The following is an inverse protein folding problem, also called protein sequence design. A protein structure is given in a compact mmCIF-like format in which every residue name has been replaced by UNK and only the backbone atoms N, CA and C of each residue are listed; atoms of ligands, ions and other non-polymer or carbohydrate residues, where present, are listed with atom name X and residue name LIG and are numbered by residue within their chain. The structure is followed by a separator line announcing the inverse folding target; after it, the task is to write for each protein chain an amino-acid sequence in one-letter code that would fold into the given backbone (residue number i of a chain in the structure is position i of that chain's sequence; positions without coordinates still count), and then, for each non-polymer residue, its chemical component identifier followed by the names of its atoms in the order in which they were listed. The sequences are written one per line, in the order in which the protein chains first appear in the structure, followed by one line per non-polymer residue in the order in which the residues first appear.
data_IF_787727054095
#
_entry.id   IF_787727054095
#
_cell.length_a   1.000
_cell.length_b   1.000
_cell.length_c   1.000
_cell.angle_alpha   90.00
_cell.angle_beta   90.00
_cell.angle_gamma   90.00
#
_symmetry.space_group_name_H-M   'P 1'
#
loop_
_entity.id
_entity.type
_entity.pdbx_description
1 polymer ?
#
# COMPACT_ATOMS: atom_id res chain seq x y z
N UNK A 1 -7.85 -24.13 -14.14
CA UNK A 1 -8.64 -23.35 -15.31
C UNK A 1 -8.08 -22.28 -16.63
N UNK A 2 -7.51 -22.39 -17.69
CA UNK A 2 -7.11 -21.77 -18.43
C UNK A 2 -7.07 -19.98 -18.41
N UNK A 3 -8.12 -19.76 -18.68
CA UNK A 3 -8.44 -18.27 -18.15
C UNK A 3 -7.92 -17.59 -16.87
N UNK A 4 -7.94 -18.39 -15.85
CA UNK A 4 -7.37 -17.39 -14.54
C UNK A 4 -5.86 -17.48 -14.75
N UNK A 5 -5.21 -18.64 -15.27
CA UNK A 5 -3.54 -18.84 -15.42
C UNK A 5 -3.06 -17.61 -16.10
N UNK A 6 -3.97 -17.41 -17.33
CA UNK A 6 -3.79 -15.86 -18.78
C UNK A 6 -3.75 -14.33 -17.35
N UNK A 7 -5.14 -14.65 -16.68
CA UNK A 7 -4.91 -13.31 -15.58
C UNK A 7 -3.99 -13.17 -14.62
N UNK A 8 -3.20 -14.47 -14.74
CA UNK A 8 -2.13 -15.05 -13.07
C UNK A 8 -1.25 -13.95 -13.86
N UNK A 9 -0.98 -14.78 -15.10
CA UNK A 9 0.46 -14.20 -16.04
C UNK A 9 0.51 -12.37 -16.06
N UNK A 10 -0.80 -12.42 -16.93
CA UNK A 10 -0.70 -10.56 -17.03
C UNK A 10 -0.41 -9.80 -15.92
N UNK A 11 -0.62 -10.46 -14.40
CA UNK A 11 -0.43 -9.31 -13.27
C UNK A 11 1.13 -9.15 -13.55
N UNK A 12 1.99 -9.54 -13.95
CA UNK A 12 3.40 -9.33 -13.95
C UNK A 12 3.80 -8.23 -15.25
N UNK A 13 2.84 -8.12 -16.26
CA UNK A 13 3.09 -6.98 -17.00
C UNK A 13 4.01 -5.99 -17.35
N UNK A 14 3.85 -5.61 -16.49
CA UNK A 14 4.99 -3.66 -15.89
C UNK A 14 6.05 -4.42 -15.26
N UNK A 15 6.33 -5.24 -14.62
CA UNK A 15 7.16 -5.59 -14.29
C UNK A 15 8.56 -6.88 -14.74
N UNK A 16 8.31 -7.60 -14.90
CA UNK A 16 8.70 -8.81 -15.88
C UNK A 16 9.39 -8.34 -16.46
N UNK A 17 9.78 -7.56 -17.43
CA UNK A 17 10.50 -7.08 -18.23
C UNK A 17 12.18 -6.55 -17.35
N UNK A 18 11.94 -5.57 -16.69
CA UNK A 18 12.46 -5.04 -15.47
C UNK A 18 13.45 -5.97 -14.81
N UNK A 19 12.75 -7.46 -14.04
CA UNK A 19 13.37 -8.68 -13.42
C UNK A 19 14.66 -9.34 -14.37
N UNK A 20 13.91 -9.44 -15.60
CA UNK A 20 14.49 -10.36 -16.33
C UNK A 20 15.64 -9.50 -16.45
N UNK A 21 15.71 -8.04 -17.03
CA UNK A 21 16.94 -6.77 -17.28
C UNK A 21 18.15 -7.27 -15.84
N UNK A 22 17.42 -7.46 -14.66
CA UNK A 22 18.22 -7.54 -13.38
C UNK A 22 18.67 -8.65 -13.33
N UNK A 23 17.86 -10.07 -13.79
CA UNK A 23 18.30 -11.01 -13.58
C UNK A 23 19.57 -11.37 -14.68
N UNK A 24 19.42 -10.82 -15.57
CA UNK A 24 20.69 -11.20 -16.96
C UNK A 24 22.04 -10.59 -16.24
N UNK A 25 21.89 -9.08 -15.69
CA UNK A 25 23.18 -8.90 -14.95
C UNK A 25 23.85 -9.79 -14.42
N UNK A 26 22.84 -10.39 -13.54
CA UNK A 26 23.80 -11.29 -12.53
C UNK A 26 23.95 -12.64 -13.32
N UNK A 27 23.80 -12.70 -14.32
CA UNK A 27 24.19 -14.39 -15.05
C UNK A 27 23.23 -15.20 -14.70
N UNK A 28 21.57 -15.18 -14.04
CA UNK A 28 20.97 -15.78 -13.45
C UNK A 28 19.91 -16.38 -14.16
N UNK A 29 19.15 -17.82 -14.14
CA UNK A 29 18.23 -18.08 -14.85
C UNK A 29 17.04 -17.01 -15.15
N UNK A 30 16.75 -17.38 -16.18
CA UNK A 30 15.80 -16.15 -16.38
C UNK A 30 14.48 -16.97 -15.80
N UNK A 31 14.22 -18.06 -15.82
CA UNK A 31 12.91 -18.73 -14.77
C UNK A 31 12.52 -18.01 -13.66
N UNK A 32 13.82 -17.46 -12.81
CA UNK A 32 13.53 -16.74 -11.86
C UNK A 32 12.81 -15.61 -11.81
N UNK A 33 12.07 -14.94 -13.13
CA UNK A 33 11.03 -13.94 -12.64
C UNK A 33 10.15 -14.32 -12.64
N UNK A 34 9.47 -16.01 -12.61
CA UNK A 34 8.89 -16.40 -12.42
C UNK A 34 8.18 -16.58 -10.83
N UNK A 35 9.00 -16.25 -9.78
CA UNK A 35 8.98 -16.65 -8.53
C UNK A 35 8.10 -15.58 -7.66
N UNK A 36 7.94 -14.25 -8.67
CA UNK A 36 6.64 -13.27 -7.45
C UNK A 36 5.71 -14.04 -8.37
N UNK A 37 5.49 -14.75 -9.00
CA UNK A 37 3.92 -15.21 -9.01
C UNK A 37 3.64 -16.22 -7.40
N UNK A 38 4.56 -17.31 -7.41
CA UNK A 38 4.47 -18.05 -6.28
C UNK A 38 4.47 -17.39 -5.12
N UNK A 39 5.00 -16.30 -4.99
CA UNK A 39 5.16 -15.49 -3.76
C UNK A 39 3.79 -14.62 -3.43
N UNK A 40 3.53 -14.03 -4.65
CA UNK A 40 2.58 -12.56 -4.66
C UNK A 40 1.27 -12.79 -5.66
N UNK A 41 1.68 -13.67 -6.42
CA UNK A 41 1.04 -13.21 -7.68
C UNK A 41 1.34 -12.03 -8.43
N UNK A 42 2.61 -11.99 -8.35
CA UNK A 42 2.79 -10.48 -8.96
C UNK A 42 2.17 -9.01 -7.87
N UNK A 43 1.83 -9.32 -7.07
CA UNK A 43 0.75 -8.26 -6.01
C UNK A 43 1.98 -7.77 -5.13
N UNK A 44 2.00 -6.23 -5.75
CA UNK A 44 3.19 -5.41 -4.50
C UNK A 44 2.34 -5.12 -3.55
N UNK A 45 1.04 -5.31 -3.04
CA UNK A 45 0.58 -5.10 -1.80
C UNK A 45 0.13 -6.25 -0.84
N UNK A 46 0.93 -7.28 -1.63
CA UNK A 46 1.08 -8.41 -0.62
C UNK A 46 1.65 -8.28 0.04
N UNK A 47 0.78 -8.55 1.67
CA UNK A 47 1.55 -8.77 3.30
C UNK A 47 1.41 -10.61 3.57
N UNK A 48 1.87 -11.06 4.03
CA UNK A 48 1.99 -12.17 4.44
C UNK A 48 1.55 -12.48 6.01
N UNK A 49 1.12 -13.45 6.91
CA UNK A 49 0.44 -13.68 7.94
C UNK A 49 2.19 -13.34 9.21
N UNK A 50 3.27 -14.10 8.44
CA UNK A 50 4.39 -13.07 8.85
C UNK A 50 5.09 -12.24 9.06
N UNK A 51 4.38 -11.19 8.24
CA UNK A 51 5.16 -9.96 7.45
C UNK A 51 6.06 -9.96 6.62
N UNK A 52 6.30 -11.03 5.79
CA UNK A 52 6.20 -10.65 4.58
C UNK A 52 6.05 -9.90 3.58
N UNK A 53 6.28 -9.44 2.75
CA UNK A 53 5.96 -8.03 1.77
C UNK A 53 6.01 -7.60 0.66
N UNK A 54 5.01 -7.68 -0.34
CA UNK A 54 5.84 -6.85 -1.95
C UNK A 54 5.97 -8.16 -2.75
N UNK A 55 6.27 -7.92 -3.68
CA UNK A 55 5.83 -9.03 -4.55
C UNK A 55 6.91 -10.16 -4.83
N UNK A 56 8.16 -10.04 -3.86
CA UNK A 56 9.12 -11.12 -3.77
C UNK A 56 9.02 -11.93 -2.22
N UNK A 57 7.86 -11.01 -1.06
CA UNK A 57 7.61 -11.53 0.13
C UNK A 57 8.86 -11.65 0.70
N UNK A 58 9.72 -10.36 0.56
CA UNK A 58 10.76 -9.98 1.77
C UNK A 58 10.88 -9.95 3.40
N UNK A 59 11.19 -10.54 4.22
CA UNK A 59 10.95 -10.36 5.43
C UNK A 59 12.03 -9.53 5.77
N UNK A 60 11.34 -8.53 6.81
CA UNK A 60 12.11 -7.46 7.59
C UNK A 60 13.22 -7.35 7.66
N UNK A 61 14.03 -8.54 8.37
CA UNK A 61 15.50 -8.69 8.74
C UNK A 61 16.02 -9.14 7.24
N UNK A 62 15.78 -9.76 6.34
CA UNK A 62 16.71 -9.93 4.45
C UNK A 62 16.11 -8.95 4.17
N UNK A 63 15.13 -7.99 4.61
CA UNK A 63 15.22 -6.26 3.47
C UNK A 63 15.93 -5.85 3.89
N UNK A 64 15.99 -5.44 5.36
CA UNK A 64 17.33 -4.92 5.76
C UNK A 64 19.29 -4.98 5.34
N UNK A 65 18.95 -6.39 5.28
CA UNK A 65 20.69 -6.86 5.03
C UNK A 65 20.91 -6.73 3.73
N UNK A 66 19.25 -6.79 2.45
CA UNK A 66 19.67 -6.29 1.06
C UNK A 66 19.46 -4.97 0.90
N UNK A 67 19.61 -3.99 2.12
CA UNK A 67 19.44 -2.52 1.46
C UNK A 67 17.81 -1.76 1.31
N UNK A 68 16.92 -2.47 1.71
CA UNK A 68 15.81 -2.29 1.99
C UNK A 68 15.49 -1.77 2.90
N UNK A 69 14.77 -0.27 2.80
CA UNK A 69 14.47 0.43 4.05
C UNK A 69 12.90 0.83 4.32
N UNK A 70 11.86 1.25 5.36
CA UNK A 70 10.96 1.42 5.71
C UNK A 70 11.12 3.04 6.37
N UNK A 71 10.17 3.73 5.76
CA UNK A 71 10.14 4.90 6.60
C UNK A 71 8.47 5.02 6.57
N UNK A 72 8.35 6.18 7.28
CA UNK A 72 6.54 6.10 7.30
C UNK A 72 5.81 6.51 5.96
N UNK A 73 6.79 6.92 5.07
CA UNK A 73 6.02 7.80 3.63
C UNK A 73 6.32 6.21 2.56
N UNK A 74 7.51 5.59 2.81
CA UNK A 74 7.57 4.52 1.75
C UNK A 74 8.44 3.62 2.65
N UNK A 75 7.95 2.41 2.02
CA UNK A 75 7.94 0.52 2.20
C UNK A 75 8.55 0.33 0.67
N UNK A 76 9.97 0.15 1.00
CA UNK A 76 10.63 -0.47 -0.46
C UNK A 76 10.65 -1.52 -0.55
N UNK A 77 10.14 -2.51 0.21
CA UNK A 77 9.01 -3.93 0.00
C UNK A 77 8.52 -3.56 -0.77
N UNK A 78 7.39 -2.59 -0.81
CA UNK A 78 6.41 -3.22 -1.33
C UNK A 78 6.61 -2.10 -2.63
N UNK A 79 8.00 -1.63 -2.77
CA UNK A 79 7.99 -1.04 -4.26
C UNK A 79 8.38 -2.11 -5.50
N UNK A 80 8.35 -2.46 -6.47
CA UNK A 80 8.37 -3.71 -7.57
C UNK A 80 9.77 -3.71 -7.89
N UNK A 81 10.38 -2.33 -8.06
CA UNK A 81 11.12 -1.97 -9.10
C UNK A 81 12.73 -1.95 -7.90
N UNK A 82 12.64 -1.72 -6.70
CA UNK A 82 13.29 -1.33 -5.71
C UNK A 82 13.72 -2.80 -4.93
N UNK A 83 12.66 -3.54 -5.06
CA UNK A 83 12.95 -4.91 -4.17
C UNK A 83 13.32 -5.64 -4.89
N UNK A 84 12.68 -5.96 -7.07
CA UNK A 84 13.57 -7.01 -7.34
C UNK A 84 14.97 -6.63 -7.66
N UNK A 85 15.43 -5.84 -7.63
CA UNK A 85 17.11 -5.21 -7.40
C UNK A 85 17.47 -5.95 -6.22
N UNK A 86 16.51 -5.61 -4.93
CA UNK A 86 17.30 -6.56 -3.83
C UNK A 86 17.40 -8.23 -3.69
N UNK A 87 16.15 -8.63 -4.51
CA UNK A 87 15.68 -9.78 -4.77
C UNK A 87 16.61 -10.49 -5.42
N UNK A 88 17.10 -9.79 -6.49
CA UNK A 88 18.23 -10.31 -7.43
C UNK A 88 19.43 -10.58 -7.29
N UNK A 89 19.76 -9.72 -6.35
CA UNK A 89 21.35 -9.59 -5.44
C UNK A 89 21.21 -10.69 -4.47
N UNK A 90 19.74 -10.80 -3.39
CA UNK A 90 19.96 -12.17 -3.03
C UNK A 90 19.62 -13.33 -3.40
N UNK A 91 19.41 -13.18 -4.26
CA UNK A 91 19.37 -14.87 -5.42
C UNK A 91 20.27 -15.24 -6.20
N UNK A 92 21.30 -13.85 -6.63
CA UNK A 92 22.81 -14.06 -6.96
C UNK A 92 23.60 -14.80 -5.59
N UNK A 93 23.76 -14.24 -4.54
CA UNK A 93 24.10 -15.03 -3.20
C UNK A 93 24.15 -16.34 -3.09
N UNK A 94 22.87 -16.31 -2.98
CA UNK A 94 22.24 -17.69 -2.94
C UNK A 94 22.25 -19.27 -3.45
N UNK A 95 22.58 -18.70 -4.82
CA UNK A 95 22.48 -19.73 -6.12
C UNK A 95 24.34 -19.72 -6.34
N UNK A 96 25.09 -18.31 -5.96
CA UNK A 96 26.38 -18.32 -5.81
C UNK A 96 27.44 -19.35 -4.86
N UNK A 97 26.43 -19.31 -3.36
CA UNK A 97 26.71 -20.03 -2.10
C UNK A 97 26.24 -21.43 -2.07
N UNK A 98 25.45 -22.38 -3.17
CA UNK A 98 25.23 -23.49 -3.05
C UNK A 98 24.97 -23.88 -4.90
N UNK A 99 26.77 -23.00 -5.22
CA UNK A 99 27.57 -23.72 -6.03
C UNK A 99 26.53 -23.99 -7.64
N UNK A 100 25.46 -22.96 -7.71
CA UNK A 100 24.75 -22.79 -9.03
C UNK A 100 23.52 -24.04 -9.06
N UNK A 101 23.44 -24.56 -7.83
CA UNK A 101 22.55 -25.52 -7.66
C UNK A 101 21.25 -24.73 -7.89
N UNK A 102 20.14 -25.25 -8.47
CA UNK A 102 19.30 -24.21 -8.71
C UNK A 102 17.78 -24.39 -7.39
N UNK A 103 17.91 -25.96 -7.24
CA UNK A 103 16.60 -26.60 -6.65
C UNK A 103 17.46 -25.69 -4.46
N UNK A 104 18.77 -25.98 -4.85
CA UNK A 104 18.97 -25.16 -3.11
C UNK A 104 18.56 -24.05 -3.01
N UNK A 105 19.02 -22.84 -4.44
CA UNK A 105 18.82 -21.67 -4.34
C UNK A 105 17.19 -21.71 -4.10
N UNK A 106 16.23 -22.11 -4.27
CA UNK A 106 15.18 -21.91 -4.26
C UNK A 106 14.23 -22.37 -3.06
N UNK A 107 15.17 -23.52 -2.48
CA UNK A 107 15.08 -24.07 -0.98
C UNK A 107 15.27 -22.95 -0.23
N UNK A 108 16.77 -22.68 -0.17
CA UNK A 108 17.33 -21.40 1.02
C UNK A 108 16.40 -19.94 0.48
N UNK A 109 16.11 -19.48 -0.52
CA UNK A 109 15.54 -18.39 -1.01
C UNK A 109 14.25 -18.65 0.04
N UNK A 110 13.26 -19.68 -0.03
CA UNK A 110 12.03 -20.13 0.86
C UNK A 110 12.54 -20.29 2.58
N UNK A 111 12.92 -21.03 2.54
CA UNK A 111 13.18 -22.47 3.75
C UNK A 111 14.60 -21.44 4.46
N UNK A 112 15.77 -20.24 4.10
CA UNK A 112 16.41 -19.62 4.65
C UNK A 112 17.75 -20.43 4.33
N UNK A 113 19.40 -20.38 3.91
CA UNK A 113 19.98 -20.34 3.58
C UNK A 113 20.69 -21.40 4.75
N UNK A 114 20.73 -21.23 6.41
CA UNK A 114 21.07 -21.51 7.08
C UNK A 114 20.92 -23.01 8.00
N UNK A 115 19.65 -23.33 7.60
CA UNK A 115 18.39 -24.53 7.56
C UNK A 115 18.75 -25.14 6.65
N UNK A 116 19.04 -24.77 5.37
CA UNK A 116 19.57 -25.60 4.31
C UNK A 116 20.82 -26.57 4.49
N UNK A 117 21.61 -25.48 4.87
CA UNK A 117 22.85 -26.01 5.03
C UNK A 117 23.01 -26.85 5.85
N UNK A 118 22.37 -26.56 7.44
CA UNK A 118 22.49 -27.47 8.41
C UNK A 118 21.94 -28.63 8.08
N UNK A 119 21.10 -29.00 7.23
CA UNK A 119 20.57 -30.46 6.91
C UNK A 119 21.33 -30.54 5.75
N UNK A 120 22.21 -30.39 4.88
CA UNK A 120 22.85 -30.73 4.31
C UNK A 120 24.25 -31.12 4.94
N UNK A 121 24.89 -30.68 6.13
CA UNK A 121 26.16 -31.48 6.40
C UNK A 121 25.20 -32.32 7.68
N UNK A 122 24.17 -32.27 8.23
CA UNK A 122 24.06 -33.23 8.96
C UNK A 122 23.64 -34.84 7.54
N UNK A 123 22.69 -34.74 6.71
CA UNK A 123 22.99 -35.77 5.72
C UNK A 123 24.24 -36.18 5.36
N UNK A 124 25.17 -34.97 5.34
CA UNK A 124 26.84 -35.63 5.19
C UNK A 124 27.26 -36.13 5.96
N UNK A 125 26.97 -36.06 7.18
CA UNK A 125 27.75 -36.75 8.35
C UNK A 125 27.29 -37.83 8.73
N UNK A 126 25.53 -38.46 8.27
CA UNK A 126 25.10 -39.51 8.44
C UNK A 126 24.88 -40.53 7.17
N UNK A 127 26.47 -40.00 6.20
CA UNK A 127 26.09 -40.80 4.91
C UNK A 127 24.89 -40.85 3.90
N UNK A 128 24.13 -39.77 4.15
CA UNK A 128 23.11 -39.70 3.94
C UNK A 128 22.92 -39.30 2.28
N UNK A 129 22.26 -39.37 0.97
CA UNK A 129 21.74 -38.13 0.59
C UNK A 129 21.83 -37.05 0.30
N UNK A 130 22.23 -35.90 0.10
CA UNK A 130 22.07 -34.41 0.11
C UNK A 130 21.08 -34.06 -0.94
N UNK A 131 20.57 -34.82 -1.54
CA UNK A 131 19.81 -34.29 -2.71
C UNK A 131 18.50 -33.62 -1.79
N UNK A 132 17.87 -32.61 -2.45
CA UNK A 132 17.16 -31.80 -2.05
C UNK A 132 15.68 -32.90 -1.01
N UNK A 133 15.10 -33.57 -2.07
CA UNK A 133 14.20 -34.24 -1.80
C UNK A 133 14.60 -35.11 -0.51
N UNK A 134 15.86 -35.62 0.10
CA UNK A 134 16.39 -36.13 1.38
C UNK A 134 16.36 -35.67 2.42
N UNK A 135 16.67 -34.06 2.08
CA UNK A 135 16.50 -33.15 2.97
C UNK A 135 15.19 -33.05 3.91
N UNK A 136 15.28 -33.05 5.54
CA UNK A 136 14.24 -32.88 6.61
C UNK A 136 14.11 -31.11 6.78
N UNK A 137 13.61 -30.59 5.38
CA UNK A 137 13.07 -29.35 5.51
C UNK A 137 11.59 -29.33 5.80
N UNK A 138 10.79 -27.93 6.36
CA UNK A 138 9.77 -27.82 6.41
C UNK A 138 8.52 -28.60 5.28
N UNK A 139 7.40 -28.77 5.13
CA UNK A 139 6.66 -28.78 4.05
C UNK A 139 6.32 -27.74 3.17
N UNK A 140 6.54 -26.57 3.49
CA UNK A 140 6.78 -25.57 2.91
C UNK A 140 7.42 -25.45 2.09
N UNK A 141 8.72 -25.35 2.53
CA UNK A 141 10.28 -25.49 1.73
C UNK A 141 10.04 -26.37 0.63
N UNK A 142 9.53 -27.86 0.87
CA UNK A 142 10.05 -29.03 0.38
C UNK A 142 8.83 -28.55 -1.35
N UNK A 143 7.55 -27.96 -0.92
CA UNK A 143 6.80 -28.14 -2.28
C UNK A 143 6.52 -26.93 -2.74
N UNK A 144 8.03 -25.89 -2.36
CA UNK A 144 8.60 -24.85 -3.38
C UNK A 144 9.00 -25.02 -4.56
N UNK A 145 9.79 -26.08 -4.19
CA UNK A 145 10.39 -26.36 -5.85
C UNK A 145 9.87 -27.02 -6.87
N UNK A 146 8.64 -27.73 -6.45
CA UNK A 146 7.81 -28.53 -7.20
C UNK A 146 6.72 -27.09 -7.85
N UNK A 147 6.22 -26.16 -6.74
CA UNK A 147 5.48 -25.09 -7.63
C UNK A 147 6.41 -24.66 -8.47
N UNK A 148 7.62 -24.41 -8.36
CA UNK A 148 8.34 -23.53 -9.24
C UNK A 148 8.92 -24.01 -10.57
N UNK A 149 8.56 -25.43 -10.49
CA UNK A 149 8.89 -26.36 -11.90
C UNK A 149 7.85 -25.71 -12.45
N UNK A 150 6.63 -26.12 -11.82
CA UNK A 150 5.06 -26.53 -12.19
C UNK A 150 5.30 -25.50 -13.17
N UNK A 151 5.28 -23.81 -12.28
CA UNK A 151 4.77 -22.55 -13.43
C UNK A 151 6.07 -22.58 -14.13
N UNK A 152 7.00 -22.74 -14.69
CA UNK A 152 8.03 -22.70 -15.68
C UNK A 152 7.81 -23.53 -16.40
N UNK A 153 7.30 -24.95 -16.16
CA UNK A 153 6.95 -26.01 -17.28
C UNK A 153 5.32 -25.69 -18.06
N UNK A 154 4.18 -25.00 -17.15
CA UNK A 154 3.08 -24.36 -17.47
C UNK A 154 3.18 -23.13 -18.43
N UNK A 155 4.37 -22.18 -18.33
CA UNK A 155 4.99 -21.33 -19.38
C UNK A 155 5.39 -21.48 -20.55
N UNK A 156 6.37 -22.52 -20.33
CA UNK A 156 7.25 -22.71 -21.55
C UNK A 156 6.81 -23.78 -22.72
N UNK A 157 5.75 -24.51 -21.75
CA UNK A 157 5.01 -25.30 -22.79
C UNK A 157 3.21 -25.24 -22.68
N UNK A 158 3.03 -23.86 -22.27
CA UNK A 158 1.85 -23.16 -22.55
C UNK A 158 0.48 -23.94 -23.34
N UNK A 159 1.11 -24.00 -24.66
CA UNK A 159 0.33 -24.79 -25.98
C UNK A 159 -0.21 -26.37 -25.71
N UNK A 160 0.86 -27.15 -25.17
CA UNK A 160 0.40 -28.51 -24.58
C UNK A 160 -0.51 -28.20 -23.68
N UNK A 161 -0.78 -27.63 -22.84
CA UNK A 161 -1.73 -27.42 -22.10
C UNK A 161 -3.14 -26.85 -21.97
N UNK A 162 -2.80 -26.24 -23.47
CA UNK A 162 -4.38 -25.49 -23.38
C UNK A 162 -4.58 -24.31 -23.46
N UNK A 163 -3.18 -23.26 -22.91
CA UNK A 163 -2.76 -22.40 -22.60
C UNK A 163 -2.64 -21.17 -23.07
N UNK A 164 -3.23 -19.90 -23.24
CA UNK A 164 -2.72 -18.79 -23.98
C UNK A 164 -2.37 -18.30 -22.73
N UNK A 165 -0.71 -17.80 -23.20
CA UNK A 165 -0.06 -16.72 -22.36
C UNK A 165 -0.51 -15.04 -23.11
N UNK A 166 -0.46 -14.21 -22.25
CA UNK A 166 -0.51 -13.02 -22.49
C UNK A 166 0.82 -12.27 -23.45
N UNK A 167 0.98 -11.52 -24.68
CA UNK A 167 1.42 -11.29 -25.30
C UNK A 167 2.85 -9.94 -24.39
N UNK A 168 3.40 -10.61 -23.88
CA UNK A 168 4.38 -8.87 -23.25
C UNK A 168 5.27 -8.70 -24.88
N UNK A 169 5.51 -7.02 -24.08
CA UNK A 169 6.87 -6.43 -25.16
C UNK A 169 7.96 -7.24 -24.64
N UNK A 170 8.53 -7.61 -25.34
CA UNK A 170 10.22 -7.60 -24.94
C UNK A 170 10.78 -6.47 -25.19
N UNK A 171 10.59 -5.52 -24.15
CA UNK A 171 11.36 -3.95 -24.08
C UNK A 171 10.48 -3.12 -23.13
N UNK A 172 11.88 -2.09 -22.11
CA UNK A 172 10.73 -1.21 -21.31
C UNK A 172 10.00 -0.81 -21.35
N UNK A 173 9.02 -0.82 -20.54
CA UNK A 173 7.59 -0.25 -20.45
C UNK A 173 7.32 0.54 -19.81
N UNK A 174 8.10 0.48 -18.72
CA UNK A 174 7.68 1.65 -17.51
C UNK A 174 9.21 2.59 -17.60
N UNK A 175 8.81 4.05 -17.57
CA UNK A 175 9.62 4.98 -17.03
C UNK A 175 9.47 5.47 -16.31
N UNK A 176 10.57 6.92 -15.45
CA UNK A 176 9.53 7.38 -14.34
C UNK A 176 10.25 9.08 -14.54
N UNK A 177 9.80 9.85 -13.80
CA UNK A 177 9.34 10.85 -13.56
C UNK A 177 9.88 11.29 -12.18
N UNK A 178 10.72 12.38 -11.60
CA UNK A 178 11.15 13.04 -10.91
C UNK A 178 10.85 14.31 -10.71
N UNK A 179 10.26 14.61 -9.37
CA UNK A 179 9.46 15.49 -9.11
C UNK A 179 10.50 15.93 -7.85
N UNK A 180 10.33 17.83 -7.80
CA UNK A 180 11.10 17.85 -7.02
C UNK A 180 10.09 18.76 -5.70
N UNK A 181 10.33 18.49 -4.22
CA UNK A 181 9.83 18.22 -3.41
C UNK A 181 8.43 16.73 -2.93
N UNK A 182 7.65 17.31 -1.71
CA UNK A 182 6.35 16.81 -1.53
C UNK A 182 5.24 16.50 -2.67
N UNK A 183 5.18 14.85 -3.32
CA UNK A 183 3.78 15.26 -4.00
C UNK A 183 2.83 14.43 -3.59
N UNK A 184 1.31 14.98 -3.68
CA UNK A 184 0.05 14.25 -3.11
C UNK A 184 -0.05 12.93 -4.48
N UNK A 185 -0.40 11.67 -4.45
CA UNK A 185 -0.08 10.88 -5.25
C UNK A 185 -1.75 10.63 -5.69
N UNK A 186 -2.98 11.71 -5.83
CA UNK A 186 -4.19 11.78 -6.30
C UNK A 186 -3.66 12.92 -6.88
N UNK A 187 -2.76 13.99 -6.88
CA UNK A 187 -2.85 14.85 -7.91
C UNK A 187 -2.13 14.38 -8.78
N UNK A 188 -1.09 13.97 -8.41
CA UNK A 188 -0.18 13.26 -9.74
C UNK A 188 -1.03 12.24 -10.46
N UNK A 189 -1.75 11.61 -10.02
CA UNK A 189 -2.92 10.62 -10.98
C UNK A 189 -3.32 11.67 -11.93
N UNK A 190 -4.16 12.61 -11.88
CA UNK A 190 -4.54 13.24 -12.20
C UNK A 190 -3.79 14.29 -13.57
N UNK A 191 -2.45 14.40 -13.16
CA UNK A 191 -1.83 15.28 -13.93
C UNK A 191 -1.09 14.21 -14.67
N UNK A 192 -1.19 12.81 -14.56
CA UNK A 192 -0.49 11.96 -15.23
C UNK A 192 -1.48 11.46 -16.51
N UNK A 193 -3.06 12.02 -16.28
CA UNK A 193 -3.84 11.12 -16.44
C UNK A 193 -4.20 9.76 -16.46
N UNK A 194 -3.67 9.60 -15.26
CA UNK A 194 -4.18 7.88 -14.45
C UNK A 194 -4.68 7.56 -13.88
N UNK A 195 -5.69 6.72 -13.65
CA UNK A 195 -6.22 6.31 -12.68
C UNK A 195 -5.34 6.00 -11.56
N UNK A 196 -5.69 6.36 -10.80
CA UNK A 196 -5.03 6.00 -8.91
C UNK A 196 -5.13 4.99 -8.64
N UNK A 197 -5.47 3.83 -8.81
CA UNK A 197 -5.20 1.84 -8.76
C UNK A 197 -3.85 2.13 -9.67
N UNK A 198 -3.99 2.19 -10.64
CA UNK A 198 -2.80 1.99 -11.72
C UNK A 198 -1.15 2.80 -11.32
N UNK A 199 -1.40 4.22 -10.52
CA UNK A 199 -0.51 4.97 -10.18
C UNK A 199 0.05 4.09 -8.60
N UNK A 200 -0.97 3.94 -7.91
CA UNK A 200 -0.73 2.84 -6.45
C UNK A 200 -0.01 2.00 -6.87
N UNK A 201 -0.26 0.92 -7.66
CA UNK A 201 0.04 -0.28 -8.25
C UNK A 201 1.70 -0.43 -8.74
N UNK A 202 1.91 0.62 -9.43
CA UNK A 202 3.55 1.16 -10.06
C UNK A 202 4.10 1.56 -9.24
N UNK A 203 3.60 2.45 -7.45
CA UNK A 203 4.14 3.03 -7.10
C UNK A 203 4.00 2.49 -5.27
N UNK A 204 4.24 1.41 -4.82
CA UNK A 204 3.18 0.86 -4.47
C UNK A 204 4.12 1.04 -3.00
N UNK A 205 5.76 1.30 -3.06
CA UNK A 205 6.10 1.66 -2.07
C UNK A 205 5.83 3.22 -0.84
N UNK A 206 5.00 4.22 -1.90
CA UNK A 206 4.58 5.36 -0.82
C UNK A 206 2.99 4.43 -0.24
N UNK A 207 3.32 4.69 1.30
CA UNK A 207 2.21 3.77 2.20
C UNK A 207 1.25 4.87 2.72
N UNK A 208 1.72 6.32 1.84
CA UNK A 208 0.65 7.70 2.67
C UNK A 208 -0.18 8.17 1.33
N UNK A 209 -0.99 9.22 1.56
CA UNK A 209 -1.45 9.76 0.54
C UNK A 209 -0.92 10.88 -0.51
N UNK A 210 0.55 11.07 0.20
CA UNK A 210 1.62 11.86 -0.41
C UNK A 210 3.16 11.30 -0.23
N UNK A 211 3.98 11.29 -1.07
CA UNK A 211 5.44 10.81 -1.30
C UNK A 211 6.40 11.91 0.39
N UNK A 212 7.63 11.69 0.65
CA UNK A 212 8.48 11.80 1.60
C UNK A 212 8.82 13.60 1.60
N UNK A 213 8.28 14.42 2.87
CA UNK A 213 8.38 15.61 2.12
C UNK A 213 9.95 15.69 2.07
N UNK A 214 10.20 16.85 1.55
CA UNK A 214 11.87 17.41 1.27
C UNK A 214 12.79 16.92 0.14
N UNK A 215 12.01 15.83 -0.10
CA UNK A 215 13.09 14.72 -1.28
C UNK A 215 13.02 15.09 -2.48
N UNK A 216 13.39 14.58 -3.62
CA UNK A 216 13.14 14.33 -4.52
C UNK A 216 12.16 13.02 -4.72
N UNK A 217 10.93 13.36 -5.42
CA UNK A 217 9.98 12.56 -5.30
C UNK A 217 10.40 11.88 -6.97
N UNK A 218 9.97 10.23 -7.15
CA UNK A 218 10.06 9.79 -8.30
C UNK A 218 8.88 8.90 -8.62
N UNK A 219 8.23 9.26 -9.55
CA UNK A 219 7.21 8.19 -10.07
C UNK A 219 7.02 7.01 -11.05
N UNK A 220 7.54 5.89 -11.17
CA UNK A 220 7.15 4.95 -12.22
C UNK A 220 5.78 5.34 -12.84
N UNK A 221 6.17 5.08 -14.28
CA UNK A 221 4.92 5.48 -15.07
C UNK A 221 4.62 4.78 -16.26
N UNK A 222 4.08 4.30 -17.00
CA UNK A 222 4.16 4.27 -18.38
C UNK A 222 5.20 5.37 -19.48
N UNK A 223 5.98 4.02 -19.71
CA UNK A 223 7.20 4.79 -20.86
C UNK A 223 6.50 5.69 -21.54
N UNK A 224 5.87 6.03 -22.32
CA UNK A 224 5.20 6.55 -23.18
C UNK A 224 4.51 7.99 -23.14
N UNK A 225 4.70 8.15 -21.09
CA UNK A 225 4.31 8.96 -20.90
C UNK A 225 5.52 10.37 -20.52
N UNK A 226 6.67 9.42 -20.23
CA UNK A 226 7.68 10.04 -19.53
C UNK A 226 8.27 11.15 -20.46
N UNK A 227 8.11 11.55 -21.87
CA UNK A 227 8.97 12.80 -22.43
C UNK A 227 7.47 13.80 -22.17
N UNK A 228 6.18 13.48 -22.23
CA UNK A 228 4.96 14.71 -22.01
C UNK A 228 5.10 15.17 -20.79
N UNK A 229 4.96 14.35 -19.72
CA UNK A 229 5.28 14.76 -18.39
C UNK A 229 6.40 15.49 -17.91
N UNK A 230 7.20 15.27 -18.26
CA UNK A 230 8.83 15.94 -18.10
C UNK A 230 8.26 17.17 -18.69
N UNK A 231 8.14 17.53 -20.22
CA UNK A 231 7.91 18.96 -20.18
C UNK A 231 6.83 19.67 -19.49
N UNK A 232 5.45 19.12 -19.05
CA UNK A 232 4.95 19.65 -17.72
C UNK A 232 5.16 19.87 -16.13
N UNK A 233 6.21 19.24 -15.71
CA UNK A 233 6.10 18.79 -14.56
C UNK A 233 6.63 20.21 -13.36
N UNK A 234 7.09 21.46 -13.90
CA UNK A 234 7.49 22.57 -13.46
C UNK A 234 6.43 23.07 -12.87
N UNK A 235 5.04 23.15 -14.29
CA UNK A 235 4.11 23.77 -13.58
C UNK A 235 3.02 22.94 -12.65
N UNK A 236 3.22 21.44 -12.82
CA UNK A 236 2.42 20.91 -11.68
C UNK A 236 3.03 20.50 -10.33
N UNK A 237 4.36 20.26 -10.52
CA UNK A 237 5.63 21.32 -9.08
C UNK A 237 4.88 22.39 -8.12
N UNK A 238 4.36 23.72 -8.96
CA UNK A 238 4.25 24.86 -8.89
C UNK A 238 2.80 24.75 -8.48
N UNK A 239 2.01 24.32 -9.02
CA UNK A 239 0.62 24.08 -8.82
C UNK A 239 0.30 23.52 -7.22
N UNK A 240 0.98 22.53 -7.17
CA UNK A 240 0.95 21.20 -6.28
C UNK A 240 1.80 21.18 -4.63
N UNK A 241 2.21 22.00 -4.32
CA UNK A 241 3.25 22.04 -3.75
C UNK A 241 2.73 22.26 -1.92
N UNK A 242 3.28 20.93 -1.38
CA UNK A 242 2.15 20.73 -0.23
C UNK A 242 3.00 21.70 0.89
N UNK A 243 2.05 22.44 1.69
CA UNK A 243 2.97 23.53 2.62
C UNK A 243 3.49 22.72 4.27
N UNK A 244 4.67 23.06 4.77
CA UNK A 244 5.23 22.83 6.23
C UNK A 244 4.89 23.69 6.62
N UNK A 245 4.78 23.33 7.92
CA UNK A 245 5.05 24.68 9.04
C UNK A 245 5.53 23.64 9.95
N UNK A 246 6.41 24.64 10.75
CA UNK A 246 7.24 24.42 11.59
C UNK A 246 7.11 25.17 12.79
N UNK A 247 6.59 24.50 14.15
CA UNK A 247 5.62 24.63 15.26
C UNK A 247 7.15 24.48 16.62
N UNK A 248 6.76 25.44 17.38
CA UNK A 248 8.15 25.47 18.11
C UNK A 248 7.36 25.20 19.06
N UNK A 249 7.43 24.47 20.09
CA UNK A 249 7.60 23.70 21.35
C UNK A 249 7.08 24.62 22.31
N UNK A 250 5.76 24.75 22.82
CA UNK A 250 5.71 26.08 24.15
C UNK A 250 5.77 25.11 25.32
N UNK A 251 5.42 26.15 26.51
CA UNK A 251 5.12 25.89 27.84
C UNK A 251 3.76 25.06 27.75
N UNK A 252 3.40 23.59 27.73
CA UNK A 252 2.02 23.49 27.64
C UNK A 252 1.50 22.79 26.66
N UNK A 253 2.62 22.95 25.62
CA UNK A 253 2.32 22.20 24.45
C UNK A 253 2.36 20.24 24.75
N UNK A 254 1.94 19.60 23.82
CA UNK A 254 1.80 18.10 23.79
C UNK A 254 1.46 18.03 22.39
N UNK A 255 2.00 16.55 22.25
CA UNK A 255 1.76 16.52 20.82
C UNK A 255 0.13 16.28 20.25
N UNK A 256 -0.57 15.65 21.20
CA UNK A 256 -1.98 15.62 20.80
C UNK A 256 -2.40 17.38 20.75
N UNK A 257 -1.81 18.00 21.54
CA UNK A 257 -2.81 19.94 21.95
C UNK A 257 -2.21 20.24 19.97
N UNK A 258 -0.82 20.08 20.07
CA UNK A 258 -0.46 21.02 18.30
C UNK A 258 -0.70 20.04 17.48
N UNK A 259 -1.14 18.10 17.69
CA UNK A 259 -2.10 17.67 16.63
C UNK A 259 -3.63 18.46 16.11
N UNK A 260 -4.09 17.90 17.65
CA UNK A 260 -5.46 18.89 17.28
C UNK A 260 -5.15 20.23 16.84
N UNK A 261 -3.99 21.52 16.59
CA UNK A 261 -4.27 22.86 16.38
C UNK A 261 -4.39 22.55 15.23
N UNK A 262 -3.26 22.08 14.60
CA UNK A 262 -2.73 22.03 12.86
C UNK A 262 -3.71 20.96 12.07
N UNK A 263 -4.58 20.07 12.67
CA UNK A 263 -5.53 19.36 12.40
C UNK A 263 -4.71 18.10 11.54
N UNK A 264 -4.04 17.70 12.47
CA UNK A 264 -3.26 16.53 11.88
C UNK A 264 -3.14 15.43 13.41
N UNK A 265 -2.45 13.93 13.15
CA UNK A 265 -2.38 12.98 13.98
C UNK A 265 -0.96 13.24 15.23
N UNK A 266 -1.24 12.76 16.21
CA UNK A 266 -0.22 12.48 17.10
C UNK A 266 0.76 11.64 16.78
N UNK A 267 0.22 10.39 15.63
CA UNK A 267 1.14 9.46 15.00
C UNK A 267 1.68 10.24 13.94
N UNK A 268 1.68 11.03 13.49
CA UNK A 268 1.97 11.46 11.95
C UNK A 268 2.88 12.50 12.59
N UNK A 269 3.15 13.53 13.82
CA UNK A 269 3.93 14.07 14.09
C UNK A 269 4.86 13.89 14.87
N UNK A 270 4.94 12.05 15.29
CA UNK A 270 5.89 11.28 15.89
C UNK A 270 6.81 10.99 15.23
N UNK A 271 5.98 10.58 14.04
CA UNK A 271 6.79 9.70 12.92
C UNK A 271 7.71 10.44 12.00
N UNK A 272 6.98 11.96 11.47
CA UNK A 272 7.63 12.71 10.57
C UNK A 272 9.15 13.66 11.21
N UNK A 273 8.82 14.10 12.85
CA UNK A 273 9.70 14.14 13.29
C UNK A 273 10.71 13.37 14.06
N UNK A 274 10.78 12.15 13.85
CA UNK A 274 11.83 10.80 14.51
C UNK A 274 11.59 10.52 16.01
N UNK A 275 9.94 11.14 16.47
CA UNK A 275 9.77 11.07 18.26
C UNK A 275 9.92 9.72 18.40
N UNK A 276 10.75 9.46 19.36
CA UNK A 276 10.90 8.37 19.95
C UNK A 276 9.45 8.32 21.19
N UNK A 277 9.30 8.88 21.56
CA UNK A 277 8.62 8.94 23.08
C UNK A 277 7.64 10.41 22.40
N UNK A 278 6.58 10.06 23.68
CA UNK A 278 5.49 11.46 23.25
C UNK A 278 5.91 12.62 24.35
N UNK A 279 7.01 12.60 24.62
CA UNK A 279 7.88 13.72 25.62
C UNK A 279 8.47 14.72 24.15
N UNK A 280 8.19 16.23 24.53
CA UNK A 280 8.62 17.19 23.67
C UNK A 280 9.61 17.81 24.79
N UNK A 281 11.08 18.41 24.20
CA UNK A 281 11.56 19.62 24.83
C UNK A 281 11.27 20.52 24.16
N UNK A 282 10.93 21.97 25.55
CA UNK A 282 11.11 23.08 25.22
C UNK A 282 12.23 23.68 24.30
N UNK A 283 11.27 24.48 23.30
CA UNK A 283 11.89 25.55 22.01
C UNK A 283 11.93 24.20 21.19
N UNK A 284 11.74 22.92 20.90
CA UNK A 284 11.79 21.78 20.16
C UNK A 284 11.17 22.20 18.87
N UNK A 285 11.41 22.18 17.76
CA UNK A 285 11.04 22.45 16.24
C UNK A 285 10.69 21.38 16.02
N UNK A 286 9.11 21.48 15.89
CA UNK A 286 8.50 19.88 14.75
C UNK A 286 7.64 20.57 13.63
N UNK A 287 8.44 19.69 12.71
CA UNK A 287 7.52 19.74 11.16
C UNK A 287 6.21 19.11 11.21
N UNK A 288 4.93 19.94 10.39
CA UNK A 288 3.46 19.67 10.61
C UNK A 288 3.12 19.72 9.37
N UNK A 289 2.66 18.93 8.69
CA UNK A 289 2.00 19.06 7.06
C UNK A 289 1.21 19.45 7.19
N UNK A 290 0.88 20.34 6.61
CA UNK A 290 -0.63 21.13 6.20
C UNK A 290 -1.17 20.79 4.79
N UNK A 291 -2.28 19.94 4.81
CA UNK A 291 -3.11 19.77 3.76
C UNK A 291 -3.16 21.15 2.82
N UNK A 292 -3.40 21.41 2.17
CA UNK A 292 -3.13 22.77 0.96
C UNK A 292 -5.04 22.70 1.02
N UNK A 293 -5.46 22.14 1.26
CA UNK A 293 -7.20 22.31 1.25
C UNK A 293 -6.88 22.33 2.81
N UNK A 294 -7.66 23.96 2.63
CA UNK A 294 -8.30 24.69 3.89
C UNK A 294 -9.83 24.19 4.22
N UNK A 295 -10.13 22.81 3.25
CA UNK A 295 -11.45 22.44 3.07
C UNK A 295 -10.87 20.37 3.80
N UNK A 296 -10.01 20.19 4.09
CA UNK A 296 -9.51 19.04 4.76
C UNK A 296 -10.33 19.15 5.82
N UNK A 297 -11.09 18.76 6.19
CA UNK A 297 -12.13 18.20 7.26
C UNK A 297 -11.80 17.03 7.96
N UNK A 298 -10.72 17.22 9.15
CA UNK A 298 -10.37 15.68 9.71
C UNK A 298 -11.80 14.74 9.71
N UNK A 299 -11.02 13.60 9.13
CA UNK A 299 -12.51 12.52 8.94
C UNK A 299 -12.17 12.16 10.09
N UNK A 300 -13.31 12.26 11.13
CA UNK A 300 -13.36 11.19 12.28
C UNK A 300 -13.58 9.78 11.61
N UNK A 301 -13.62 8.96 12.26
CA UNK A 301 -14.30 7.49 12.26
C UNK A 301 -15.15 7.65 11.58
N UNK A 302 -15.84 7.08 10.30
CA UNK A 302 -17.08 7.16 9.97
C UNK A 302 -16.87 5.87 9.68
N UNK A 303 -18.14 5.22 9.74
CA UNK A 303 -18.63 4.11 8.83
C UNK A 303 -19.08 3.87 7.78
N UNK A 304 -18.43 3.74 6.47
CA UNK A 304 -19.40 3.71 5.52
C UNK A 304 -20.47 2.19 5.08
N UNK A 305 -21.19 1.95 4.70
CA UNK A 305 -21.87 1.09 4.17
C UNK A 305 -21.44 1.22 2.70
N UNK A 306 -21.06 -0.30 2.54
CA UNK A 306 -20.25 -1.04 0.70
C UNK A 306 -21.76 -1.04 0.19
N UNK A 307 -21.52 0.05 -1.14
CA UNK A 307 -22.79 0.01 -1.81
C UNK A 307 -22.00 -1.15 -3.28
N UNK A 308 -22.70 -1.16 -4.20
CA UNK A 308 -22.65 -2.03 -5.56
C UNK A 308 -21.41 -0.36 -6.46
N UNK A 309 -20.02 -1.43 -6.63
CA UNK A 309 -19.21 -0.07 -7.49
C UNK A 309 -18.47 0.07 -6.25
N UNK A 310 -18.40 0.07 -5.18
CA UNK A 310 -17.30 0.54 -4.19
C UNK A 310 -15.92 -0.23 -4.52
N UNK A 311 -15.01 0.34 -4.51
CA UNK A 311 -13.54 -0.01 -4.23
C UNK A 311 -12.92 0.37 -3.19
N UNK A 312 -12.21 -0.01 -2.37
CA UNK A 312 -10.92 0.30 -1.27
C UNK A 312 -10.00 1.66 -1.89
N UNK A 313 -9.77 1.97 -3.03
CA UNK A 313 -9.27 2.95 -4.23
C UNK A 313 -10.45 4.25 -4.30
N UNK A 314 -11.84 4.14 -5.19
CA UNK A 314 -12.72 5.33 -4.94
C UNK A 314 -13.11 5.90 -3.57
N UNK A 315 -12.95 4.75 -2.64
CA UNK A 315 -13.29 5.25 -0.82
C UNK A 315 -12.38 5.84 -0.40
N UNK A 316 -11.16 5.92 -1.05
CA UNK A 316 -9.77 6.31 -0.66
C UNK A 316 -9.71 7.73 -1.56
N UNK A 317 -9.92 7.90 -2.54
CA UNK A 317 -10.04 9.18 -3.22
C UNK A 317 -11.91 10.04 -2.71
N UNK A 318 -12.69 9.13 -2.20
CA UNK A 318 -14.08 10.07 -1.71
C UNK A 318 -13.49 10.32 0.06
N UNK A 319 -13.19 9.84 0.74
CA UNK A 319 -12.84 10.18 2.22
C UNK A 319 -11.08 11.08 2.11
N UNK A 320 -10.52 10.84 0.96
CA UNK A 320 -9.20 11.55 0.76
C UNK A 320 -8.13 10.40 2.08
N UNK A 321 -8.50 9.08 2.16
CA UNK A 321 -7.38 8.45 3.10
C UNK A 321 -7.08 7.00 2.03
N UNK A 322 -5.97 7.01 2.60
CA UNK A 322 -5.18 5.78 1.56
C UNK A 322 -5.78 4.05 1.55
N UNK A 323 -5.76 4.26 0.36
CA UNK A 323 -6.72 2.75 0.12
C UNK A 323 -6.07 2.18 0.97
N UNK A 324 -4.76 1.68 1.14
CA UNK A 324 -3.86 0.88 1.77
C UNK A 324 -4.52 0.89 3.37
N UNK A 325 -4.62 2.19 3.95
CA UNK A 325 -5.20 2.52 5.80
C UNK A 325 -6.38 2.11 5.60
N UNK A 326 -7.65 2.50 4.50
CA UNK A 326 -8.82 1.28 4.86
C UNK A 326 -8.63 0.58 4.99
N UNK A 327 -7.85 -0.77 4.06
CA UNK A 327 -7.90 -1.99 3.91
C UNK A 327 -7.40 -2.34 5.75
N UNK A 328 -5.94 -1.77 6.13
CA UNK A 328 -5.91 -2.23 7.12
C UNK A 328 -6.75 -1.87 8.53
N UNK A 329 -6.92 -0.79 8.53
CA UNK A 329 -8.68 -0.47 9.45
C UNK A 329 -9.66 -1.85 9.50
N UNK A 330 -9.73 -2.02 8.66
CA UNK A 330 -10.82 -3.13 7.92
C UNK A 330 -10.11 -4.57 8.37
N UNK A 331 -9.36 -5.22 8.46
CA UNK A 331 -8.58 -6.22 8.68
C UNK A 331 -8.40 -6.89 7.20
N UNK A 332 -8.64 -5.96 5.82
CA UNK A 332 -8.40 -6.73 4.43
C UNK A 332 -7.25 -6.21 3.64
N UNK A 333 -7.36 -7.10 2.87
CA UNK A 333 -5.54 -6.96 1.71
C UNK A 333 -6.30 -6.14 0.84
N UNK A 334 -5.39 -5.21 0.18
CA UNK A 334 -6.03 -4.33 -0.68
C UNK A 334 -5.97 -5.27 -2.05
N UNK A 335 -7.13 -5.18 -3.10
CA UNK A 335 -7.99 -5.57 -3.72
C UNK A 335 -8.73 -6.81 -3.42
N UNK A 336 -8.71 -7.40 -2.09
CA UNK A 336 -10.11 -8.04 -1.72
C UNK A 336 -11.49 -7.23 -1.77
N UNK A 337 -12.29 -8.30 -2.40
CA UNK A 337 -13.50 -7.66 -2.82
C UNK A 337 -14.40 -7.25 -1.38
N UNK A 338 -14.94 -6.34 -2.12
CA UNK A 338 -15.96 -5.48 -0.46
C UNK A 338 -17.53 -5.88 -0.85
N UNK A 339 -18.07 -6.25 0.60
CA UNK A 339 -18.97 -6.94 0.48
C UNK A 339 -20.59 -5.95 0.46
N UNK A 340 -21.36 -5.86 -0.43
CA UNK A 340 -22.23 -4.76 -0.12
C UNK A 340 -22.91 -5.06 1.26
N UNK A 341 -23.46 -3.81 1.49
CA UNK A 341 -24.09 -3.75 3.10
C UNK A 341 -23.65 -4.02 4.10
N UNK A 342 -22.11 -4.31 4.23
CA UNK A 342 -21.40 -4.06 5.09
C UNK A 342 -20.38 -2.89 5.22
N UNK A 343 -20.72 -2.67 6.90
CA UNK A 343 -19.56 -1.86 7.11
C UNK A 343 -18.73 -1.33 6.75
N UNK A 344 -17.73 -0.67 6.56
CA UNK A 344 -16.19 -0.33 6.19
C UNK A 344 -16.19 0.97 7.37
N UNK A 345 -14.78 0.50 7.95
CA UNK A 345 -14.23 1.65 8.38
C UNK A 345 -13.43 2.95 8.07
N UNK A 346 -13.93 4.00 7.75
CA UNK A 346 -13.32 5.12 7.14
C UNK A 346 -12.42 5.52 8.39
N UNK A 347 -11.28 5.89 8.41
CA UNK A 347 -10.25 6.54 9.64
C UNK A 347 -9.92 5.65 10.85
N UNK A 348 -9.12 6.64 11.68
CA UNK A 348 -7.98 5.63 12.93
C UNK A 348 -9.86 5.38 14.35
N UNK A 349 -9.73 4.30 14.32
CA UNK A 349 -10.60 3.59 15.70
C UNK A 349 -10.08 4.07 16.86
N UNK A 350 -9.21 4.37 16.77
CA UNK A 350 -8.01 4.83 18.16
C UNK A 350 -8.32 5.69 19.04
N UNK A 351 -9.33 7.01 18.45
CA UNK A 351 -9.26 7.77 19.04
C UNK A 351 -10.54 8.27 20.08
N UNK A 352 -11.34 7.11 19.93
CA UNK A 352 -12.50 6.81 21.18
C UNK A 352 -12.58 6.63 22.01
N UNK A 353 -11.83 6.96 22.60
CA UNK A 353 -11.19 6.32 24.43
C UNK A 353 -10.71 7.38 25.04
N UNK A 354 -11.17 9.26 24.50
CA UNK A 354 -10.70 10.30 25.66
C UNK A 354 -11.36 11.38 24.79
N UNK A 355 -12.71 11.66 25.11
CA UNK A 355 -13.37 12.76 24.64
C UNK A 355 -14.87 12.22 25.50
N UNK A 356 -14.65 13.54 26.47
CA UNK A 356 -15.78 13.41 27.44
C UNK A 356 -16.62 14.43 26.78
N UNK A 357 -17.80 14.04 26.93
CA UNK A 357 -18.88 15.12 26.37
C UNK A 357 -19.19 16.59 26.02
N UNK A 358 -19.06 16.23 24.59
CA UNK A 358 -19.31 17.40 23.90
C UNK A 358 -19.97 17.30 22.40
N UNK A 359 -21.27 17.72 22.30
CA UNK A 359 -22.26 17.61 20.77
C UNK A 359 -20.95 17.51 19.97
N UNK A 360 -21.51 16.70 18.87
CA UNK A 360 -20.59 16.67 17.60
C UNK A 360 -21.83 17.09 16.60
N UNK A 361 -21.35 17.80 15.72
CA UNK A 361 -21.82 18.08 14.37
C UNK A 361 -21.68 17.29 13.20
N UNK A 362 -22.38 16.71 12.39
CA UNK A 362 -22.38 15.80 11.09
C UNK A 362 -22.89 16.66 10.40
N UNK A 363 -21.99 16.73 9.33
CA UNK A 363 -22.60 17.00 7.85
C UNK A 363 -22.92 15.80 6.91
N UNK A 364 -24.25 16.04 6.61
CA UNK A 364 -25.17 14.98 6.16
C UNK A 364 -25.82 15.47 4.80
N UNK A 365 -25.42 14.46 3.80
CA UNK A 365 -26.02 14.85 2.39
C UNK A 365 -27.04 14.05 2.05
N UNK A 366 -28.11 14.93 2.04
CA UNK A 366 -29.90 14.40 1.90
C UNK A 366 -29.50 13.34 0.45
N UNK A 367 -29.74 11.85 0.30
CA UNK A 367 -29.87 11.04 -0.51
C UNK A 367 -31.49 10.96 -1.33
N UNK A 368 -31.77 10.59 -2.16
CA UNK A 368 -32.99 10.18 -2.75
C UNK A 368 -33.63 9.34 -1.95
N UNK A 369 -34.90 9.67 -1.88
CA UNK A 369 -35.62 8.29 -0.53
C UNK A 369 -35.56 8.94 0.78
N UNK A 370 -34.37 9.87 1.10
CA UNK A 370 -34.36 9.83 2.64
C UNK A 370 -35.80 11.12 2.84
N UNK A 371 -36.38 10.91 4.48
CA UNK A 371 -36.73 11.95 5.00
C UNK A 371 -35.82 12.00 6.27
N UNK A 372 -36.71 13.29 6.94
CA UNK A 372 -36.28 13.79 8.00
C UNK A 372 -36.28 12.44 9.61
N UNK A 373 -37.77 12.17 9.47
CA UNK A 373 -37.85 10.45 10.30
C UNK A 373 -36.83 9.97 10.12
N UNK A 374 -36.51 9.55 8.88
CA UNK A 374 -34.73 8.10 8.67
C UNK A 374 -33.63 8.78 8.94
N UNK A 375 -33.41 9.87 9.01
CA UNK A 375 -32.09 10.60 9.24
C UNK A 375 -32.57 10.71 10.44
N UNK A 376 -33.12 11.03 11.28
CA UNK A 376 -33.25 11.22 12.37
C UNK A 376 -33.54 9.54 13.23
N UNK A 377 -33.70 8.67 12.71
CA UNK A 377 -33.43 7.52 13.35
C UNK A 377 -31.94 6.87 13.00
N UNK A 378 -31.49 7.38 12.09
CA UNK A 378 -30.42 6.81 11.54
C UNK A 378 -29.28 7.04 12.75
N UNK A 379 -29.57 8.58 12.83
CA UNK A 379 -27.90 9.67 14.07
C UNK A 379 -28.67 9.09 15.30
N UNK A 380 -29.44 8.79 15.49
CA UNK A 380 -30.67 8.89 17.36
C UNK A 380 -30.46 9.98 17.98
N UNK A 381 -31.73 11.00 16.91
CA UNK A 381 -31.84 12.64 17.48
C UNK A 381 -32.79 12.62 17.09
N UNK A 382 -33.69 13.97 18.08
CA UNK A 382 -34.79 14.28 17.48
C UNK A 382 -34.87 15.25 15.52
N UNK A 383 -35.93 14.68 15.20
CA UNK A 383 -36.25 15.54 14.10
C UNK A 383 -36.75 17.32 14.12
N UNK A 384 -36.53 17.33 15.50
CA UNK A 384 -36.58 18.96 16.02
C UNK A 384 -35.55 19.65 16.05
N UNK A 385 -34.50 18.79 16.72
CA UNK A 385 -32.99 19.16 16.48
C UNK A 385 -32.42 19.26 15.36
N UNK A 386 -32.69 18.63 14.02
CA UNK A 386 -32.50 18.78 12.72
C UNK A 386 -32.94 19.67 12.14
N UNK A 387 -34.40 20.09 12.35
CA UNK A 387 -34.71 21.01 11.71
C UNK A 387 -33.92 22.32 12.13
N UNK A 388 -34.06 22.79 14.22
CA UNK A 388 -33.36 23.52 14.24
C UNK A 388 -32.30 24.16 13.79
N UNK A 389 -31.24 23.38 13.89
CA UNK A 389 -29.89 23.28 13.11
C UNK A 389 -29.96 24.04 12.11
N UNK A 390 -30.32 23.29 11.17
CA UNK A 390 -30.71 23.78 9.96
C UNK A 390 -31.59 24.30 9.06
N UNK A 391 -32.45 25.39 9.96
CA UNK A 391 -33.78 26.13 10.18
C UNK A 391 -34.68 25.89 8.62
N UNK A 392 -34.31 24.46 8.60
CA UNK A 392 -36.18 23.79 8.18
C UNK A 392 -37.13 24.06 8.95
N UNK A 393 -37.83 24.87 7.85
CA UNK A 393 -39.32 25.66 8.49
C UNK A 393 -40.31 24.61 8.21
N UNK A 394 -40.29 23.67 7.19
CA UNK A 394 -41.69 22.80 7.17
C UNK A 394 -40.26 21.54 7.28
N UNK A 395 -41.03 20.06 7.18
CA UNK A 395 -40.47 18.76 6.91
C UNK A 395 -39.81 18.97 5.41
N UNK A 396 -39.53 19.22 5.09
CA UNK A 396 -39.44 19.46 3.34
C UNK A 396 -37.79 19.18 3.34
N UNK A 397 -36.95 18.08 2.64
CA UNK A 397 -35.40 18.63 2.20
C UNK A 397 -35.42 17.65 1.13
N UNK A 398 -34.55 17.38 0.14
CA UNK A 398 -33.96 17.71 -1.02
C UNK A 398 -32.92 16.62 -1.30
N UNK A 399 -33.20 15.93 -2.05
CA UNK A 399 -31.60 15.31 -2.47
C UNK A 399 -30.56 16.09 -2.96
N UNK A 400 -29.41 15.88 -1.92
CA UNK A 400 -28.27 16.90 -2.65
C UNK A 400 -28.03 17.64 -1.46
N UNK A 401 -29.40 18.16 -0.54
CA UNK A 401 -29.26 19.04 0.75
C UNK A 401 -28.18 18.83 1.65
N UNK A 402 -27.50 19.07 2.04
CA UNK A 402 -26.47 19.35 3.43
C UNK A 402 -27.08 19.81 4.73
N UNK A 403 -26.81 18.76 5.49
CA UNK A 403 -28.07 19.18 6.54
C UNK A 403 -26.61 18.65 7.57
N UNK A 404 -26.73 19.94 8.64
CA UNK A 404 -25.89 19.97 9.83
C UNK A 404 -26.78 18.78 11.17
N UNK A 405 -25.81 17.58 11.05
CA UNK A 405 -26.63 16.91 12.79
C UNK A 405 -26.02 16.97 13.91
N UNK A 406 -26.31 16.94 14.84
CA UNK A 406 -25.48 17.86 15.75
C UNK A 406 -26.02 16.28 17.01
N UNK A 407 -24.96 15.63 17.05
CA UNK A 407 -25.57 14.10 17.96
C UNK A 407 -24.80 14.90 19.67
N UNK A 408 -25.33 13.70 20.42
CA UNK A 408 -24.74 13.85 21.96
C UNK A 408 -23.48 12.45 21.76
N UNK A 409 -22.43 12.32 21.83
CA UNK A 409 -22.00 11.75 22.34
C UNK A 409 -21.84 11.22 23.00
N UNK A 410 -22.12 9.98 23.20
CA UNK A 410 -22.42 8.73 24.43
C UNK A 410 -21.13 8.56 25.36
#
# INVERSE_FOLDING_TARGET
NPAQFSRLIEKGQYFIYFVLEELEKYRLPPELALLPYIESNYDPFSISASGAMGIWQFMPATARIYGLQDTWWYEQRHDPLVSSRAAVRYLAYLHNRFNKEITYTLSAYNGGPTLLEKQIKLNKKLGKSTNYKQLKLPRQTKDYVPKFKAIVELVINAEKYGLTLPAFPNAQVLGSISLNGQVEILAFSDFADLKPEFVYKLNAGYTKWASPPGETTIFNIPIELEDSLNMKKSEFVQANQINWVTHRVSRGDSLWKIANKFDTEVNVLKKVNYLASNTLSLNQELLIPLSNDQNQTFIPYQAHIISEGDTLWNLGIQYKISPAEIARNNGLKMGSPLRIGKELNIGNKNIHRTINSKKRTILYSVKQGDSLYRIADIFNIEIEDIKRINEIPHNEIKPGQVLKIVIKAF
#
